data_IF_143807114425
#
_entry.id   IF_143807114425
#
_cell.length_a   1.000
_cell.length_b   1.000
_cell.length_c   1.000
_cell.angle_alpha   90.00
_cell.angle_beta   90.00
_cell.angle_gamma   90.00
#
_symmetry.space_group_name_H-M   'P 1'
#
loop_
_entity.id
_entity.type
_entity.pdbx_description
1 polymer ?
#
# COMPACT_ATOMS: atom_id res chain seq x y z
N UNK A 1 -16.09 14.87 1.00
CA UNK A 1 -14.74 14.10 0.89
C UNK A 1 -14.19 15.90 -0.61
N UNK A 2 -13.40 16.18 -0.03
CA UNK A 2 -12.28 17.01 -1.30
C UNK A 2 -12.01 16.51 -2.10
N UNK A 3 -11.69 16.49 -3.65
CA UNK A 3 -11.10 16.16 -4.63
C UNK A 3 -9.95 16.17 -4.56
N UNK A 4 -8.79 16.40 -3.92
CA UNK A 4 -7.80 16.23 -3.24
C UNK A 4 -7.32 15.06 -2.08
N UNK A 5 -8.76 14.69 -1.30
CA UNK A 5 -9.03 13.61 -0.28
C UNK A 5 -9.26 12.64 -1.23
N UNK A 6 -10.00 12.73 -2.37
CA UNK A 6 -10.72 11.11 -3.03
C UNK A 6 -9.46 10.98 -3.83
N UNK A 7 -8.40 11.38 -4.59
CA UNK A 7 -7.24 11.29 -5.19
C UNK A 7 -6.72 11.05 -4.82
N UNK A 8 -5.96 11.21 -3.16
CA UNK A 8 -5.29 10.62 -2.59
C UNK A 8 -5.84 8.97 -2.07
N UNK A 9 -6.85 9.06 -1.54
CA UNK A 9 -7.40 7.69 -1.14
C UNK A 9 -7.17 6.89 -2.05
N UNK A 10 -7.66 7.13 -4.05
CA UNK A 10 -7.07 6.27 -5.15
C UNK A 10 -5.80 5.71 -5.21
N UNK A 11 -5.08 7.12 -4.81
CA UNK A 11 -3.75 6.46 -5.09
C UNK A 11 -3.09 5.27 -4.27
N UNK A 12 -3.41 5.97 -3.15
CA UNK A 12 -3.30 4.74 -1.78
C UNK A 12 -3.88 3.43 -2.09
N UNK A 13 -5.11 3.56 -2.50
CA UNK A 13 -5.91 1.94 -2.76
C UNK A 13 -5.08 1.45 -4.01
N UNK A 14 -4.72 2.02 -5.38
CA UNK A 14 -3.90 1.63 -6.39
C UNK A 14 -2.74 0.88 -6.24
N UNK A 15 -2.25 1.71 -5.28
CA UNK A 15 -0.83 0.74 -4.59
C UNK A 15 -1.22 -0.24 -4.02
N UNK A 16 -1.94 -0.18 -3.27
CA UNK A 16 -2.22 -1.03 -2.13
C UNK A 16 -2.39 -2.09 -2.85
N UNK A 17 -3.72 -2.47 -3.88
CA UNK A 17 -3.61 -3.51 -4.45
C UNK A 17 -2.55 -3.77 -6.08
N UNK A 18 -1.92 -3.19 -5.84
CA UNK A 18 -0.26 -3.63 -6.48
C UNK A 18 0.56 -4.05 -5.81
N UNK A 19 0.29 -3.58 -4.47
CA UNK A 19 1.66 -4.30 -3.33
C UNK A 19 0.86 -5.78 -3.07
N UNK A 20 -0.19 -5.72 -2.83
CA UNK A 20 -0.91 -7.20 -2.70
C UNK A 20 -0.72 -8.39 -3.74
N UNK A 21 -1.06 -7.76 -5.09
CA UNK A 21 -0.80 -8.27 -6.24
C UNK A 21 0.86 -9.06 -6.15
N UNK A 22 2.00 -7.83 -6.30
CA UNK A 22 3.19 -8.61 -6.03
C UNK A 22 3.04 -9.62 -5.36
N UNK A 23 3.17 -9.64 -3.74
CA UNK A 23 3.09 -10.07 -2.53
C UNK A 23 2.62 -11.54 -2.95
N UNK A 24 1.22 -11.97 -3.49
CA UNK A 24 0.99 -12.76 -3.63
C UNK A 24 1.36 -13.92 -4.77
N UNK A 25 1.63 -13.11 -5.97
CA UNK A 25 2.69 -13.12 -7.33
C UNK A 25 4.12 -13.96 -6.84
N UNK A 26 4.39 -13.80 -5.79
CA UNK A 26 6.03 -14.03 -4.95
C UNK A 26 5.58 -15.44 -4.52
N UNK A 27 4.23 -15.77 -3.55
CA UNK A 27 4.25 -16.80 -2.96
C UNK A 27 3.94 -18.34 -3.95
N UNK A 28 4.45 -19.21 -3.36
CA UNK A 28 4.37 -20.65 -3.83
C UNK A 28 2.46 -20.29 -4.14
N UNK A 29 2.40 -21.41 -5.58
CA UNK A 29 1.04 -21.31 -5.79
C UNK A 29 0.27 -22.21 -4.44
N UNK A 30 0.87 -23.36 -4.30
CA UNK A 30 -0.03 -24.29 -2.80
C UNK A 30 -0.08 -23.58 -1.68
N UNK A 31 0.22 -22.31 -1.41
CA UNK A 31 0.27 -21.51 -0.26
C UNK A 31 -0.46 -20.18 -0.65
N UNK A 32 -1.09 -19.97 -1.77
CA UNK A 32 -1.33 -18.64 -2.11
C UNK A 32 -2.56 -18.18 -1.33
N UNK A 33 -3.62 -19.51 -1.49
CA UNK A 33 -5.16 -18.83 -0.47
C UNK A 33 -4.82 -18.26 0.72
N UNK A 34 -3.71 -19.17 1.32
CA UNK A 34 -3.37 -18.82 3.07
C UNK A 34 -2.90 -17.34 3.26
N UNK A 35 -1.93 -17.37 2.18
CA UNK A 35 -1.26 -15.75 2.42
C UNK A 35 -2.20 -14.90 1.85
N UNK A 36 -3.26 -15.22 0.61
CA UNK A 36 -4.44 -14.17 0.29
C UNK A 36 -4.97 -13.96 1.70
N UNK A 37 -5.57 -14.55 2.50
CA UNK A 37 -6.50 -14.20 3.73
C UNK A 37 -5.74 -14.00 4.40
N UNK A 38 -3.79 -13.97 4.91
CA UNK A 38 -2.61 -13.37 5.41
C UNK A 38 -3.13 -12.27 5.55
N UNK A 39 -2.64 -11.68 4.37
CA UNK A 39 -2.43 -10.61 3.48
C UNK A 39 -3.49 -9.90 3.12
N UNK A 40 -4.21 -9.42 3.78
CA UNK A 40 -5.22 -8.19 3.34
C UNK A 40 -5.25 -7.05 2.80
N UNK A 41 -5.88 -6.99 1.86
CA UNK A 41 -5.82 -5.13 1.57
C UNK A 41 -5.38 -4.29 2.94
N UNK A 42 -6.59 -4.15 3.91
CA UNK A 42 -6.10 -3.53 4.33
C UNK A 42 -4.13 -3.56 5.19
N UNK A 43 -4.26 -4.53 5.21
CA UNK A 43 -2.47 -4.40 5.50
C UNK A 43 -2.27 -3.47 4.40
N UNK A 44 -2.10 -3.66 3.33
CA UNK A 44 -1.07 -3.05 2.25
C UNK A 44 -1.32 -1.87 1.87
N UNK A 45 -2.84 -1.28 2.66
CA UNK A 45 -3.12 0.08 2.52
C UNK A 45 -2.24 0.73 4.09
N UNK A 46 -2.47 -0.25 4.85
CA UNK A 46 -1.45 0.27 6.32
C UNK A 46 -0.07 0.85 6.26
N UNK A 47 0.61 -0.06 4.97
CA UNK A 47 1.99 -0.04 4.84
C UNK A 47 2.04 1.12 3.95
N UNK A 48 1.47 1.19 2.34
CA UNK A 48 1.48 2.47 1.58
C UNK A 48 1.12 3.86 2.66
N UNK A 49 0.38 3.40 3.60
CA UNK A 49 0.36 4.88 4.59
C UNK A 49 1.40 5.13 5.22
N UNK A 50 2.06 4.01 5.85
CA UNK A 50 3.28 3.96 6.86
C UNK A 50 4.36 4.76 5.37
N UNK A 51 4.45 4.01 4.51
CA UNK A 51 5.68 4.55 3.72
C UNK A 51 5.20 6.15 2.69
N UNK A 52 3.82 6.44 2.84
CA UNK A 52 3.90 7.72 2.31
C UNK A 52 4.32 8.71 3.45
N UNK A 53 4.09 8.27 5.06
CA UNK A 53 4.29 9.41 6.35
C UNK A 53 5.44 9.25 5.86
N UNK A 54 6.42 8.38 5.73
CA UNK A 54 7.86 7.99 5.49
C UNK A 54 8.39 9.31 4.59
N UNK A 55 8.04 9.08 3.51
CA UNK A 55 8.46 9.88 2.24
C UNK A 55 7.89 11.30 2.53
N UNK A 56 6.98 11.50 3.09
CA UNK A 56 6.12 13.46 3.63
C UNK A 56 7.26 13.83 4.52
N UNK A 57 7.47 13.03 5.78
CA UNK A 57 8.68 13.33 6.71
C UNK A 57 10.47 13.26 5.77
N UNK A 58 10.78 12.59 4.92
CA UNK A 58 11.87 12.57 4.42
C UNK A 58 11.91 14.06 3.54
N UNK A 59 10.54 14.08 3.21
CA UNK A 59 10.32 15.82 1.54
C UNK A 59 10.71 17.00 3.31
N UNK A 60 9.95 16.97 4.11
CA UNK A 60 10.04 17.73 5.30
C UNK A 60 11.37 18.01 5.88
N UNK A 61 12.27 17.27 6.16
CA UNK A 61 12.70 17.45 6.91
C UNK A 61 14.77 17.19 5.36
N UNK A 62 14.28 17.27 4.36
CA UNK A 62 15.45 17.48 3.11
C UNK A 62 15.13 19.13 3.29
N UNK A 63 16.67 19.52 3.70
CA UNK A 63 17.19 20.97 3.46
C UNK A 63 17.11 21.76 1.84
N UNK A 64 16.34 20.94 0.81
CA UNK A 64 16.36 21.29 0.07
C UNK A 64 15.33 22.72 -0.09
#
# INVERSE_FOLDING_TARGET
>A
MDYTEMQFAFKVYEKALNKRSRHLFRTPEPKRDAEEERYTLQMAVNEVLAETREVANMIRTSHY
#
